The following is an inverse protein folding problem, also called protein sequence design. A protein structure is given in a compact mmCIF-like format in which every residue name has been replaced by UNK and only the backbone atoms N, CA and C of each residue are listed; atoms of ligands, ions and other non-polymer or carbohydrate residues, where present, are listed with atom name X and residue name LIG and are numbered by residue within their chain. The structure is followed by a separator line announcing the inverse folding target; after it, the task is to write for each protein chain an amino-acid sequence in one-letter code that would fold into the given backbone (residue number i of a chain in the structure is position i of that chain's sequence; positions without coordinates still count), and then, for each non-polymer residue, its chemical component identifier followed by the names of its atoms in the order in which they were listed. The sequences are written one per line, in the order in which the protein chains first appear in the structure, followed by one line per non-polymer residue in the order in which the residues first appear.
data_IF_175291499475
#
_entry.id   IF_175291499475
#
_cell.length_a   1.000
_cell.length_b   1.000
_cell.length_c   1.000
_cell.angle_alpha   90.00
_cell.angle_beta   90.00
_cell.angle_gamma   90.00
#
_symmetry.space_group_name_H-M   'P 1'
#
loop_
_entity.id
_entity.type
_entity.pdbx_description
1 polymer ?
#
# COMPACT_ATOMS: atom_id res chain seq x y z
N UNK A 1 6.46 -25.58 11.64
CA UNK A 1 6.36 -25.16 10.31
C UNK A 1 7.04 -23.69 10.10
N UNK A 2 7.06 -23.38 9.42
CA UNK A 2 7.89 -22.88 8.48
C UNK A 2 7.57 -21.31 8.06
N UNK A 3 7.17 -20.17 8.70
CA UNK A 3 6.88 -18.92 8.19
C UNK A 3 7.36 -18.02 7.49
N UNK A 4 7.41 -18.03 6.63
CA UNK A 4 8.37 -16.26 6.21
C UNK A 4 7.90 -15.30 5.70
N UNK A 5 8.32 -14.69 5.85
CA UNK A 5 7.82 -12.35 5.53
C UNK A 5 8.48 -12.29 4.67
N UNK A 6 8.19 -11.70 3.83
CA UNK A 6 8.62 -11.07 2.44
C UNK A 6 7.63 -9.95 2.36
N UNK A 7 8.83 -8.67 2.28
CA UNK A 7 8.61 -7.66 2.27
C UNK A 7 8.13 -6.90 0.27
N UNK A 8 6.82 -6.33 0.75
CA UNK A 8 6.28 -6.14 -0.60
C UNK A 8 5.92 -4.65 -0.68
N UNK A 9 6.13 -4.35 -1.97
CA UNK A 9 5.80 -2.94 -1.84
C UNK A 9 4.34 -2.93 -3.17
N UNK A 10 3.35 -1.87 -2.38
CA UNK A 10 2.08 -2.01 -2.88
C UNK A 10 1.64 -0.52 -3.26
N UNK A 11 0.73 -0.37 -4.13
CA UNK A 11 0.25 1.21 -4.54
C UNK A 11 -1.11 1.35 -4.34
N UNK A 12 -1.35 2.02 -3.74
CA UNK A 12 -2.41 2.55 -3.54
C UNK A 12 -3.10 3.90 -4.25
N UNK A 13 -3.50 3.79 -5.41
CA UNK A 13 -4.48 4.69 -6.40
C UNK A 13 -5.44 5.31 -6.04
N UNK A 14 -5.47 6.44 -5.57
CA UNK A 14 -6.97 7.15 -5.49
C UNK A 14 -7.07 8.52 -6.29
N UNK A 15 -7.65 8.69 -7.06
CA UNK A 15 -7.78 10.02 -8.02
C UNK A 15 -6.07 10.45 -8.63
N UNK A 16 -5.49 11.78 -8.17
CA UNK A 16 -4.30 12.19 -8.82
C UNK A 16 -3.12 11.65 -7.74
N UNK A 17 -3.50 10.86 -6.92
CA UNK A 17 -2.68 10.17 -5.92
C UNK A 17 -1.97 9.16 -5.85
N UNK A 18 -0.93 8.61 -5.57
CA UNK A 18 -0.66 7.22 -5.72
C UNK A 18 0.30 6.82 -4.46
N UNK A 19 -0.29 5.99 -3.59
CA UNK A 19 0.73 6.11 -1.79
C UNK A 19 1.35 4.32 -2.23
N UNK A 20 3.10 4.85 -2.23
CA UNK A 20 3.67 3.81 -2.04
C UNK A 20 3.80 2.67 -0.96
N UNK A 21 3.71 2.03 -0.27
CA UNK A 21 3.16 0.84 1.08
C UNK A 21 4.00 -0.16 1.23
N UNK A 22 4.91 -0.54 1.87
CA UNK A 22 5.69 -1.29 2.44
C UNK A 22 4.19 -2.56 3.10
N UNK A 23 4.14 -3.43 2.86
CA UNK A 23 3.25 -4.72 3.96
C UNK A 23 4.17 -5.73 3.64
N UNK A 24 4.16 -6.42 4.34
CA UNK A 24 4.61 -7.56 4.52
C UNK A 24 3.27 -8.56 3.62
N UNK A 25 4.00 -9.78 3.40
CA UNK A 25 3.43 -11.02 3.13
C UNK A 25 3.90 -12.33 3.63
N UNK A 26 3.19 -13.07 4.02
CA UNK A 26 3.04 -14.02 4.91
C UNK A 26 2.90 -15.28 3.92
N UNK A 27 3.93 -16.24 3.90
CA UNK A 27 4.58 -17.48 3.00
C UNK A 27 4.50 -18.56 4.30
N UNK A 28 3.61 -19.80 3.85
CA UNK A 28 4.36 -20.73 4.30
C UNK A 28 4.10 -21.90 3.53
N UNK A 29 4.93 -23.16 4.36
CA UNK A 29 5.09 -24.36 3.72
C UNK A 29 4.08 -24.99 3.12
N UNK A 30 2.65 -24.99 3.68
CA UNK A 30 1.78 -25.78 2.88
C UNK A 30 1.32 -24.90 1.32
N UNK A 31 1.90 -24.15 0.63
CA UNK A 31 1.38 -23.42 -0.60
C UNK A 31 0.70 -23.17 -1.24
N UNK A 32 -0.39 -22.50 0.23
CA UNK A 32 -1.02 -21.63 -0.21
C UNK A 32 -0.60 -20.44 -0.56
N UNK A 33 -1.31 -19.33 -1.27
CA UNK A 33 -0.85 -18.16 -1.63
C UNK A 33 -0.51 -17.01 -0.71
N UNK A 34 0.47 -16.22 -0.73
CA UNK A 34 0.81 -15.21 0.75
C UNK A 34 -0.12 -14.69 0.80
N UNK A 35 -0.05 -14.09 2.26
CA UNK A 35 -1.52 -13.00 2.65
C UNK A 35 -0.87 -12.13 3.47
N UNK A 36 -1.46 -11.03 3.95
CA UNK A 36 -1.62 -9.62 3.72
C UNK A 36 -1.48 -10.10 5.59
N UNK A 37 -1.01 -9.51 6.44
CA UNK A 37 -1.00 -9.14 8.11
C UNK A 37 -2.45 -8.44 8.17
N UNK A 38 -3.53 -8.44 8.68
CA UNK A 38 -4.50 -8.13 9.48
C UNK A 38 -3.83 -6.10 9.30
N UNK A 39 -2.63 -6.27 10.20
CA UNK A 39 -2.47 -4.90 10.23
C UNK A 39 -1.90 -4.09 8.97
N UNK A 40 -1.68 -4.43 7.99
CA UNK A 40 -1.46 -3.65 6.81
C UNK A 40 -2.76 -3.59 6.03
N UNK A 41 -3.96 -4.91 6.36
CA UNK A 41 -4.94 -4.99 5.08
C UNK A 41 -5.35 -3.24 5.87
N UNK A 42 -5.34 -2.93 7.34
CA UNK A 42 -6.11 -1.73 7.87
C UNK A 42 -4.96 -0.56 7.47
N UNK A 43 -3.60 -0.45 7.56
CA UNK A 43 -2.72 0.56 6.85
C UNK A 43 -3.59 1.03 5.83
N UNK A 44 -3.34 0.18 4.52
CA UNK A 44 -4.04 0.23 3.05
C UNK A 44 -5.28 0.64 3.10
N UNK A 45 -6.16 0.40 4.36
CA UNK A 45 -7.79 1.13 4.22
C UNK A 45 -7.45 2.43 4.72
N UNK A 46 -6.38 2.65 5.80
CA UNK A 46 -6.22 4.03 6.33
C UNK A 46 -5.65 5.25 5.00
N UNK A 47 -5.25 4.57 4.60
CA UNK A 47 -4.31 5.26 3.23
C UNK A 47 -5.15 5.63 2.57
N UNK A 48 -6.05 4.17 1.47
CA UNK A 48 -7.14 4.96 0.76
C UNK A 48 -7.83 5.93 1.18
N UNK A 49 -8.68 6.00 2.70
CA UNK A 49 -9.36 6.66 2.82
C UNK A 49 -8.97 8.24 3.60
N UNK A 50 -7.41 8.64 3.86
CA UNK A 50 -7.13 9.57 3.34
C UNK A 50 -6.66 9.91 2.14
N UNK A 51 -6.75 9.35 1.26
CA UNK A 51 -6.48 10.41 0.15
C UNK A 51 -7.61 10.44 -0.64
N UNK A 52 -8.50 9.61 -0.13
CA UNK A 52 -9.76 10.19 -0.83
C UNK A 52 -10.24 11.32 -0.41
N UNK A 53 -10.03 11.73 1.00
CA UNK A 53 -10.27 12.92 1.83
C UNK A 53 -9.44 14.05 1.21
N UNK A 54 -8.43 13.61 0.27
CA UNK A 54 -7.10 14.64 0.15
C UNK A 54 -6.32 14.94 1.45
N UNK A 55 -6.60 13.76 2.65
CA UNK A 55 -5.75 14.34 3.54
C UNK A 55 -4.23 13.59 3.24
N UNK A 56 -3.54 14.37 2.92
CA UNK A 56 -1.98 14.14 2.63
C UNK A 56 -1.23 13.86 3.48
N UNK A 57 -1.67 14.40 4.54
CA UNK A 57 -0.68 14.69 5.66
C UNK A 57 -0.78 13.22 6.32
N UNK A 58 -1.99 12.70 6.54
CA UNK A 58 -2.04 11.54 7.53
C UNK A 58 -2.18 9.82 6.78
N UNK A 59 -2.01 10.26 5.22
CA UNK A 59 -1.42 9.44 4.14
C UNK A 59 -0.17 8.99 4.73
N UNK A 60 0.55 10.15 4.25
CA UNK A 60 2.32 9.96 4.46
C UNK A 60 3.12 9.67 5.94
N UNK A 61 1.75 9.55 6.58
CA UNK A 61 2.34 8.84 8.19
C UNK A 61 2.63 7.88 7.91
N UNK A 62 1.96 7.09 6.94
CA UNK A 62 1.55 5.20 6.23
C UNK A 62 2.77 5.06 5.22
N UNK A 63 3.00 6.43 4.75
CA UNK A 63 3.18 5.94 3.38
C UNK A 63 4.11 6.84 2.27
N UNK A 64 4.48 6.46 1.77
CA UNK A 64 5.29 7.55 0.87
C UNK A 64 4.09 8.16 -0.38
N UNK A 65 3.74 9.68 -0.59
CA UNK A 65 2.70 9.90 -1.24
C UNK A 65 3.25 10.47 -2.70
N UNK A 66 2.54 10.09 -3.58
CA UNK A 66 3.23 10.91 -5.18
C UNK A 66 2.12 11.50 -6.06
N UNK A 67 2.11 12.87 -5.96
CA UNK A 67 1.17 12.89 -7.07
C UNK A 67 1.00 12.67 -8.58
N UNK A 68 -0.05 12.19 -9.31
CA UNK A 68 0.16 11.72 -10.58
C UNK A 68 0.02 13.23 -11.51
N UNK A 69 0.93 13.58 -12.70
CA UNK A 69 1.05 14.39 -13.27
C UNK A 69 1.30 14.11 -14.93
N UNK A 70 -0.06 14.26 -16.11
CA UNK A 70 0.05 13.44 -17.40
C UNK A 70 1.39 14.75 -17.79
N UNK A 71 1.98 13.71 -18.65
CA UNK A 71 2.93 14.03 -19.50
C UNK A 71 2.46 14.70 -20.46
N UNK A 72 2.77 16.14 -20.74
CA UNK A 72 2.49 17.20 -21.26
C UNK A 72 2.78 16.18 -23.32
N UNK A 73 2.41 16.52 -24.46
CA UNK A 73 2.00 16.02 -25.53
C UNK A 73 2.38 17.35 -26.38
N UNK A 74 3.16 16.73 -27.07
CA UNK A 74 3.77 17.90 -27.77
C UNK A 74 3.57 17.95 -29.65
#
# INVERSE_FOLDING_TARGET
MKRRKKIKIKYVHEGRYVAEVEVELIEDETGWSPYLRVEDAYKLDKIREALRRGDLQSASHYARIYELRPVAHQ
#
